data_IF_460586844054
#
_entry.id   IF_460586844054
#
_cell.length_a   1.000
_cell.length_b   1.000
_cell.length_c   1.000
_cell.angle_alpha   90.00
_cell.angle_beta   90.00
_cell.angle_gamma   90.00
#
_symmetry.space_group_name_H-M   'P 1'
#
loop_
_entity.id
_entity.type
_entity.pdbx_description
1 polymer ?
#
# COMPACT_ATOMS: atom_id res chain seq x y z
N UNK A 1 -15.38 -22.26 -37.55
CA UNK A 1 -14.68 -22.51 -36.94
C UNK A 1 -14.87 -21.60 -35.56
N UNK A 2 -15.32 -22.81 -34.60
CA UNK A 2 -15.84 -21.78 -32.95
C UNK A 2 -14.90 -21.05 -32.65
N UNK A 3 -15.54 -19.97 -31.54
CA UNK A 3 -14.75 -18.85 -31.44
C UNK A 3 -14.39 -19.33 -29.71
N UNK A 4 -13.45 -19.82 -29.04
CA UNK A 4 -12.66 -20.18 -27.76
C UNK A 4 -13.12 -19.29 -27.08
N UNK A 5 -14.50 -18.58 -26.53
CA UNK A 5 -14.69 -18.14 -25.38
C UNK A 5 -15.82 -18.82 -24.49
N UNK A 6 -16.03 -20.41 -24.55
CA UNK A 6 -16.99 -20.64 -23.87
C UNK A 6 -15.99 -22.10 -22.82
N UNK A 7 -15.12 -21.91 -22.29
CA UNK A 7 -14.50 -22.13 -20.96
C UNK A 7 -14.44 -21.61 -19.76
N UNK A 8 -14.68 -20.24 -19.87
CA UNK A 8 -14.84 -19.57 -18.29
C UNK A 8 -16.58 -19.27 -17.44
N UNK A 9 -17.12 -19.68 -18.87
CA UNK A 9 -19.11 -19.67 -17.87
C UNK A 9 -19.90 -20.57 -18.11
N UNK A 10 -19.17 -21.84 -18.16
CA UNK A 10 -20.08 -23.24 -18.51
C UNK A 10 -20.18 -23.89 -16.98
N UNK A 11 -19.02 -23.72 -15.85
CA UNK A 11 -19.35 -24.29 -14.83
C UNK A 11 -19.27 -23.61 -13.40
N UNK A 12 -20.41 -23.03 -13.37
CA UNK A 12 -21.30 -22.50 -12.13
C UNK A 12 -22.23 -23.87 -12.33
N UNK A 13 -21.87 -24.68 -11.59
CA UNK A 13 -22.22 -26.08 -11.28
C UNK A 13 -24.29 -25.74 -11.15
N UNK A 14 -24.78 -26.55 -12.18
CA UNK A 14 -26.26 -26.01 -11.48
C UNK A 14 -26.74 -25.92 -10.13
N UNK A 15 -25.77 -27.11 -9.31
CA UNK A 15 -25.93 -27.11 -8.13
C UNK A 15 -25.49 -25.85 -7.32
N UNK A 16 -24.40 -25.10 -7.77
CA UNK A 16 -23.62 -24.08 -7.18
C UNK A 16 -25.17 -23.08 -7.38
N UNK A 17 -25.17 -22.47 -8.60
CA UNK A 17 -26.64 -21.61 -9.12
C UNK A 17 -27.89 -22.02 -8.13
N UNK A 18 -27.61 -23.85 -7.96
CA UNK A 18 -29.15 -23.54 -6.67
C UNK A 18 -28.54 -23.57 -5.08
N UNK A 19 -27.82 -23.83 -4.93
CA UNK A 19 -27.05 -22.83 -3.54
C UNK A 19 -26.85 -21.67 -3.20
N UNK A 20 -26.67 -20.92 -4.49
CA UNK A 20 -26.62 -19.47 -4.67
C UNK A 20 -28.11 -18.98 -4.19
N UNK A 21 -29.03 -19.23 -5.04
CA UNK A 21 -30.48 -19.06 -5.10
C UNK A 21 -31.04 -19.52 -3.84
N UNK A 22 -30.78 -20.86 -3.35
CA UNK A 22 -31.22 -20.70 -2.20
C UNK A 22 -30.68 -20.22 -0.96
N UNK A 23 -29.54 -19.63 -1.16
CA UNK A 23 -28.63 -18.74 -0.19
C UNK A 23 -29.51 -17.63 -0.59
N UNK A 24 -29.74 -16.66 -1.40
CA UNK A 24 -30.38 -15.48 -1.80
C UNK A 24 -32.30 -15.32 -1.43
N UNK A 25 -32.45 -16.93 -1.62
CA UNK A 25 -33.93 -16.87 -1.44
C UNK A 25 -34.24 -17.10 0.25
N UNK A 26 -33.04 -17.42 1.26
CA UNK A 26 -32.70 -17.10 2.79
C UNK A 26 -32.60 -15.72 2.81
N UNK A 27 -31.72 -14.69 2.24
CA UNK A 27 -31.34 -13.55 2.43
C UNK A 27 -32.91 -12.89 2.55
N UNK A 28 -33.76 -13.06 1.42
CA UNK A 28 -35.08 -12.45 1.70
C UNK A 28 -36.12 -12.79 2.68
N UNK A 29 -36.03 -13.83 3.12
CA UNK A 29 -36.45 -14.42 4.82
C UNK A 29 -35.92 -13.49 5.94
N UNK A 30 -35.04 -12.65 5.86
CA UNK A 30 -34.20 -12.35 6.75
C UNK A 30 -34.97 -10.89 7.42
N UNK A 31 -36.00 -11.13 7.89
CA UNK A 31 -36.95 -10.36 8.76
C UNK A 31 -36.87 -11.55 10.33
N UNK A 32 -35.79 -11.60 10.72
CA UNK A 32 -35.57 -12.22 11.83
C UNK A 32 -34.68 -11.52 12.60
N UNK A 33 -34.50 -10.34 13.24
CA UNK A 33 -33.32 -9.48 14.04
C UNK A 33 -33.32 -10.57 15.49
N UNK A 34 -34.44 -11.42 15.81
CA UNK A 34 -34.58 -11.64 16.99
C UNK A 34 -34.36 -13.53 17.05
N UNK A 35 -33.25 -13.42 16.05
CA UNK A 35 -32.51 -14.83 16.91
C UNK A 35 -31.48 -14.78 17.94
N UNK A 36 -31.65 -15.43 18.73
CA UNK A 36 -30.33 -15.63 19.59
C UNK A 36 -28.44 -15.62 18.76
N UNK A 37 -27.72 -14.98 18.90
CA UNK A 37 -26.73 -15.49 17.69
C UNK A 37 -26.06 -16.83 18.15
N UNK A 38 -26.45 -17.52 17.02
CA UNK A 38 -26.12 -18.93 17.20
C UNK A 38 -24.51 -18.94 17.22
N UNK A 39 -23.75 -20.03 18.01
CA UNK A 39 -21.84 -19.73 17.72
C UNK A 39 -21.99 -20.10 17.04
N UNK A 40 -20.81 -19.91 15.92
CA UNK A 40 -19.95 -20.20 15.06
C UNK A 40 -19.75 -21.22 14.53
N UNK A 41 -19.77 -22.66 13.70
CA UNK A 41 -19.39 -23.73 13.61
C UNK A 41 -17.54 -23.92 13.68
N UNK A 42 -16.77 -24.28 14.28
CA UNK A 42 -15.72 -24.63 14.34
C UNK A 42 -15.41 -25.14 12.74
N UNK A 43 -14.09 -23.67 12.33
CA UNK A 43 -13.59 -23.54 11.14
C UNK A 43 -12.62 -24.50 10.94
N UNK A 44 -12.58 -25.08 9.36
CA UNK A 44 -12.08 -26.19 9.32
C UNK A 44 -10.31 -26.03 9.29
N UNK A 45 -9.35 -26.69 9.59
CA UNK A 45 -8.27 -26.53 9.55
C UNK A 45 -7.88 -25.70 8.26
N UNK A 46 -6.90 -24.65 7.70
CA UNK A 46 -6.53 -24.33 6.60
C UNK A 46 -5.68 -25.60 6.18
N UNK A 47 -6.09 -24.78 4.38
CA UNK A 47 -5.07 -25.82 3.77
C UNK A 47 -3.52 -25.32 3.62
N UNK A 48 -2.44 -26.61 3.63
CA UNK A 48 -1.30 -26.25 3.58
C UNK A 48 -0.93 -25.27 2.39
N UNK A 49 0.05 -24.05 2.95
CA UNK A 49 0.19 -23.47 1.87
C UNK A 49 1.44 -23.80 0.99
N UNK A 50 0.68 -23.72 -0.44
CA UNK A 50 1.87 -23.87 -1.35
C UNK A 50 2.94 -23.04 -1.80
N UNK A 51 4.40 -23.50 -1.57
CA UNK A 51 5.14 -22.56 -1.76
C UNK A 51 5.25 -22.42 -3.44
N UNK A 52 5.11 -23.19 -3.80
CA UNK A 52 4.88 -23.43 -5.66
C UNK A 52 4.05 -21.79 -6.07
N UNK A 53 3.29 -21.04 -4.87
CA UNK A 53 2.78 -19.56 -5.05
C UNK A 53 3.62 -18.90 -4.76
N UNK A 54 4.73 -18.73 -4.34
CA UNK A 54 5.88 -18.14 -4.14
C UNK A 54 6.79 -17.64 -5.55
N UNK A 55 7.13 -16.05 -5.75
CA UNK A 55 8.20 -16.58 -6.29
C UNK A 55 9.30 -17.34 -6.33
N UNK A 56 10.25 -17.58 -7.34
CA UNK A 56 11.25 -18.21 -7.30
C UNK A 56 13.04 -17.68 -6.44
N UNK A 57 12.51 -16.47 -6.55
CA UNK A 57 13.53 -15.65 -5.82
C UNK A 57 13.21 -15.43 -4.48
N UNK A 58 11.94 -15.68 -3.53
CA UNK A 58 11.39 -15.51 -2.43
C UNK A 58 11.41 -17.00 -1.71
N UNK A 59 11.33 -17.77 -2.49
CA UNK A 59 10.88 -19.65 -1.81
C UNK A 59 11.44 -19.75 -1.28
N UNK A 60 13.49 -19.94 -1.45
CA UNK A 60 13.75 -20.41 -0.25
C UNK A 60 14.18 -19.93 0.79
N UNK A 61 14.06 -18.61 0.75
CA UNK A 61 14.27 -17.47 1.47
C UNK A 61 13.38 -17.79 2.83
N UNK A 62 12.03 -17.72 2.18
CA UNK A 62 10.58 -18.30 3.40
C UNK A 62 10.63 -19.45 3.88
N UNK A 63 11.30 -20.35 3.06
CA UNK A 63 11.37 -21.69 3.82
C UNK A 63 12.61 -21.98 4.82
N UNK A 64 13.85 -21.15 4.35
CA UNK A 64 14.65 -21.34 5.75
C UNK A 64 14.24 -20.51 6.75
N UNK A 65 13.60 -19.43 6.52
CA UNK A 65 12.71 -18.69 7.83
C UNK A 65 12.34 -19.45 8.69
N UNK A 66 10.72 -19.87 7.94
CA UNK A 66 9.96 -20.84 8.60
C UNK A 66 10.07 -21.87 9.37
N UNK A 67 11.76 -22.57 8.83
CA UNK A 67 12.00 -23.59 9.83
C UNK A 67 12.86 -22.81 10.87
N UNK A 68 13.80 -21.66 10.39
CA UNK A 68 14.42 -21.09 11.68
C UNK A 68 13.28 -20.38 12.90
N UNK A 69 12.10 -20.14 12.49
CA UNK A 69 10.99 -19.30 13.26
C UNK A 69 10.02 -20.20 14.07
N UNK A 70 10.08 -21.36 13.60
CA UNK A 70 9.12 -22.42 13.90
C UNK A 70 7.67 -22.13 13.39
N UNK A 71 7.69 -21.63 12.59
CA UNK A 71 6.35 -20.72 12.06
C UNK A 71 5.68 -21.37 10.50
N UNK A 72 4.44 -21.22 10.40
CA UNK A 72 3.99 -21.74 9.18
C UNK A 72 4.03 -20.73 8.07
N UNK A 73 4.66 -21.62 6.79
CA UNK A 73 5.27 -20.55 5.49
C UNK A 73 4.76 -19.34 5.41
N UNK A 74 3.25 -19.36 5.22
CA UNK A 74 2.27 -18.76 4.58
C UNK A 74 2.46 -16.79 5.59
N UNK A 75 2.56 -17.05 7.02
CA UNK A 75 2.78 -15.54 7.83
C UNK A 75 4.28 -15.13 7.63
N UNK A 76 5.41 -15.84 6.84
CA UNK A 76 6.32 -15.26 6.11
C UNK A 76 5.70 -14.54 4.79
N UNK A 77 5.35 -15.58 3.83
CA UNK A 77 5.06 -15.29 2.48
C UNK A 77 4.34 -14.28 2.05
N UNK A 78 3.10 -14.12 3.38
CA UNK A 78 2.04 -12.82 2.83
C UNK A 78 2.76 -11.94 3.07
N UNK A 79 3.35 -11.60 4.17
CA UNK A 79 4.14 -9.96 4.64
C UNK A 79 5.14 -9.55 3.52
N UNK A 80 6.23 -10.75 3.11
CA UNK A 80 7.21 -10.75 1.93
C UNK A 80 6.45 -10.41 0.53
N UNK A 81 5.57 -10.73 0.02
CA UNK A 81 5.05 -10.57 -1.41
C UNK A 81 4.29 -8.97 -1.12
N UNK A 82 3.34 -8.89 0.04
CA UNK A 82 2.88 -7.72 0.01
C UNK A 82 3.65 -6.33 0.72
N UNK A 83 4.71 -6.23 0.92
CA UNK A 83 6.23 -6.32 1.15
C UNK A 83 6.72 -5.35 -0.02
N UNK A 84 7.04 -6.34 -0.50
CA UNK A 84 7.57 -6.40 -2.27
C UNK A 84 6.52 -5.53 -3.18
N UNK A 85 5.25 -5.85 -2.99
CA UNK A 85 4.34 -4.93 -3.91
C UNK A 85 4.37 -3.41 -3.28
N UNK A 86 4.25 -3.13 -2.22
CA UNK A 86 4.55 -1.83 -1.51
C UNK A 86 5.45 -1.37 -2.60
N UNK A 87 6.48 -1.85 -2.89
CA UNK A 87 8.06 -1.50 -3.13
C UNK A 87 7.62 -0.88 -4.24
N UNK A 88 7.10 -1.59 -5.06
CA UNK A 88 6.88 -1.74 -6.72
C UNK A 88 6.28 -0.90 -6.91
N UNK A 89 4.80 -0.49 -6.11
CA UNK A 89 3.65 0.24 -5.99
C UNK A 89 2.86 0.77 -7.71
N UNK A 90 2.84 2.03 -7.87
CA UNK A 90 2.29 2.46 -9.20
C UNK A 90 3.39 2.43 -9.89
N UNK A 91 4.55 1.68 -10.17
CA UNK A 91 5.64 1.90 -10.84
C UNK A 91 5.46 1.04 -12.12
N UNK A 92 4.90 -0.02 -11.98
CA UNK A 92 4.56 -1.34 -13.05
C UNK A 92 3.41 -1.46 -12.67
N UNK A 93 3.06 -1.84 -14.03
CA UNK A 93 1.47 -2.32 -14.19
C UNK A 93 1.89 -3.41 -14.96
N UNK A 94 0.78 -4.37 -15.09
CA UNK A 94 0.59 -5.78 -15.96
C UNK A 94 -0.95 -5.45 -16.50
N UNK A 95 -0.63 -5.76 -17.93
CA UNK A 95 -2.13 -5.83 -18.57
C UNK A 95 -2.06 -7.75 -18.61
N UNK A 96 -3.66 -8.25 -17.95
CA UNK A 96 -3.85 -9.75 -18.09
C UNK A 96 -4.16 -10.21 -19.00
N UNK A 97 -4.60 -8.93 -19.77
CA UNK A 97 -5.72 -9.66 -21.33
C UNK A 97 -4.82 -9.14 -22.14
N UNK A 98 -4.82 -9.72 -23.14
CA UNK A 98 -4.42 -9.45 -24.56
C UNK A 98 -4.73 -8.12 -25.36
N UNK A 99 -5.96 -8.49 -25.21
CA UNK A 99 -6.92 -7.18 -26.23
C UNK A 99 -7.54 -5.96 -25.23
N UNK A 100 -7.13 -5.56 -24.14
CA UNK A 100 -7.59 -4.52 -22.74
C UNK A 100 -6.59 -3.78 -22.49
N UNK A 101 -7.06 -2.49 -22.22
CA UNK A 101 -6.16 -1.46 -21.28
C UNK A 101 -6.14 -1.25 -20.21
N UNK A 102 -7.08 -2.76 -19.50
CA UNK A 102 -7.20 -2.82 -18.33
C UNK A 102 -5.21 -3.11 -17.68
N UNK A 103 -5.50 -2.53 -17.11
CA UNK A 103 -3.51 -2.53 -16.15
C UNK A 103 -3.98 -2.38 -14.69
N UNK A 104 -3.20 -3.91 -14.22
CA UNK A 104 -2.87 -4.36 -12.60
C UNK A 104 -1.87 -3.73 -12.18
N UNK A 105 -1.62 -2.78 -11.14
CA UNK A 105 -0.67 -3.06 -10.33
C UNK A 105 -0.08 -3.32 -9.32
N UNK A 106 0.53 -3.90 -8.56
CA UNK A 106 0.66 -4.54 -7.39
C UNK A 106 0.92 -3.97 -6.29
N UNK A 107 -0.73 -3.31 -5.95
CA UNK A 107 -1.34 -2.98 -4.97
C UNK A 107 -1.76 -3.73 -4.15
N UNK A 108 -0.84 -4.39 -3.54
CA UNK A 108 -1.15 -5.31 -2.15
C UNK A 108 -2.08 -5.39 -1.03
N UNK A 109 -3.19 -6.27 -0.73
CA UNK A 109 -3.37 -6.25 0.55
C UNK A 109 -3.19 -7.95 1.35
N UNK A 110 -2.56 -7.97 2.66
CA UNK A 110 -2.38 -9.18 3.18
C UNK A 110 -2.61 -8.98 4.39
N UNK A 111 -3.00 -10.03 5.08
CA UNK A 111 -3.90 -10.07 6.62
C UNK A 111 -3.23 -11.35 7.08
N UNK A 112 -3.07 -11.39 8.40
CA UNK A 112 -2.54 -12.70 9.07
C UNK A 112 -3.47 -13.00 10.06
N UNK A 113 -4.01 -13.92 10.21
CA UNK A 113 -4.73 -14.27 11.26
C UNK A 113 -4.51 -15.63 11.87
N UNK A 114 -4.23 -15.45 12.81
CA UNK A 114 -3.80 -16.76 14.02
C UNK A 114 -4.07 -16.72 15.19
N UNK A 115 -4.41 -17.44 16.44
CA UNK A 115 -4.19 -17.25 17.58
C UNK A 115 -3.19 -16.61 18.76
N UNK A 116 -3.30 -16.42 19.56
CA UNK A 116 -1.99 -15.48 20.19
C UNK A 116 -1.43 -16.60 20.18
N UNK A 117 0.24 -16.18 20.02
CA UNK A 117 0.78 -16.74 20.54
C UNK A 117 1.80 -17.67 19.07
N UNK A 118 0.89 -17.59 17.60
CA UNK A 118 1.28 -18.21 16.81
C UNK A 118 2.45 -17.58 16.23
N UNK A 119 3.53 -16.79 16.53
CA UNK A 119 4.64 -16.22 15.87
C UNK A 119 4.38 -15.39 14.95
N UNK A 120 3.02 -14.64 14.56
CA UNK A 120 2.46 -13.58 13.73
C UNK A 120 3.29 -12.61 13.43
N UNK A 121 3.79 -11.74 14.58
CA UNK A 121 4.51 -10.79 14.90
C UNK A 121 6.15 -10.68 14.60
N UNK A 122 6.44 -11.47 15.19
CA UNK A 122 8.42 -12.24 14.61
C UNK A 122 8.35 -12.65 13.23
N UNK A 123 7.11 -13.56 12.63
CA UNK A 123 7.15 -13.25 11.31
C UNK A 123 7.53 -12.19 10.37
N UNK A 124 5.99 -11.38 10.68
CA UNK A 124 5.84 -10.21 9.71
C UNK A 124 7.09 -9.29 9.97
N UNK A 125 7.70 -9.10 11.28
CA UNK A 125 9.02 -8.35 11.07
C UNK A 125 9.98 -8.89 10.54
N UNK A 126 10.45 -10.01 9.92
CA UNK A 126 10.99 -10.23 9.58
C UNK A 126 11.23 -10.55 8.47
N UNK A 127 10.24 -10.67 7.80
CA UNK A 127 9.63 -10.53 6.11
C UNK A 127 9.59 -9.07 6.02
N UNK A 128 9.49 -7.56 6.92
CA UNK A 128 9.70 -6.95 6.91
C UNK A 128 10.60 -6.03 7.42
N UNK A 129 11.85 -6.71 7.86
CA UNK A 129 12.74 -6.52 7.95
C UNK A 129 13.75 -5.67 6.39
N UNK A 130 13.81 -5.75 5.47
CA UNK A 130 14.48 -5.30 4.62
C UNK A 130 13.69 -4.09 3.80
N UNK A 131 12.65 -3.59 4.35
CA UNK A 131 11.84 -2.31 3.91
C UNK A 131 12.60 -1.46 5.22
N UNK A 132 12.57 -1.92 6.63
CA UNK A 132 12.43 -1.20 7.70
C UNK A 132 14.56 -0.56 7.04
N UNK A 133 15.04 -1.41 6.87
CA UNK A 133 16.88 -1.02 6.41
C UNK A 133 16.55 -0.14 5.30
N UNK A 134 15.78 -0.05 4.07
CA UNK A 134 15.01 0.75 3.03
C UNK A 134 15.20 2.24 3.66
N UNK A 135 14.38 1.98 4.79
CA UNK A 135 13.84 3.26 5.57
C UNK A 135 14.98 4.15 6.51
N UNK A 136 15.72 3.39 7.06
CA UNK A 136 17.19 4.05 7.44
C UNK A 136 17.79 4.94 6.35
N UNK A 137 18.04 4.15 5.35
CA UNK A 137 18.79 4.58 4.29
C UNK A 137 18.29 5.91 3.77
N UNK A 138 17.08 5.87 3.40
CA UNK A 138 16.35 6.52 2.94
C UNK A 138 16.36 8.65 3.88
N UNK A 139 16.56 7.60 5.28
CA UNK A 139 16.70 8.87 6.11
C UNK A 139 18.07 9.41 6.32
N UNK A 140 18.83 8.57 5.82
CA UNK A 140 20.36 9.14 6.05
C UNK A 140 20.39 9.91 4.29
N UNK A 141 20.13 9.65 3.34
CA UNK A 141 20.05 10.03 2.60
C UNK A 141 19.62 11.60 2.55
N UNK A 142 18.03 11.60 3.02
CA UNK A 142 17.41 12.70 3.18
C UNK A 142 18.04 13.91 4.09
N UNK A 143 18.90 13.79 4.97
CA UNK A 143 19.30 13.90 5.78
C UNK A 143 20.53 14.72 5.18
N UNK A 144 21.09 14.11 4.35
CA UNK A 144 22.44 14.79 3.83
C UNK A 144 21.93 15.47 2.53
N UNK A 145 20.76 15.64 1.57
CA UNK A 145 19.91 16.26 0.62
C UNK A 145 19.77 17.68 2.01
N UNK A 146 19.03 17.24 2.45
CA UNK A 146 19.06 18.31 3.60
C UNK A 146 19.66 19.18 4.09
N UNK A 147 20.98 18.90 4.09
CA UNK A 147 22.49 19.57 4.41
C UNK A 147 22.76 20.34 2.92
N UNK A 148 22.87 19.85 1.97
CA UNK A 148 23.20 20.34 0.73
C UNK A 148 21.80 21.46 -0.16
N UNK A 149 20.72 20.87 0.37
CA UNK A 149 19.44 22.17 0.16
C UNK A 149 19.73 23.08 1.22
N UNK A 150 20.29 23.45 2.47
CA UNK A 150 20.43 24.71 3.16
C UNK A 150 21.26 25.46 2.46
N UNK A 151 22.73 24.69 2.26
CA UNK A 151 23.43 25.56 1.63
C UNK A 151 22.98 26.15 0.43
N UNK A 152 22.68 25.76 -0.43
CA UNK A 152 21.67 25.86 -1.57
C UNK A 152 20.56 26.94 -1.48
N UNK A 153 20.19 26.99 -0.43
CA UNK A 153 19.52 28.03 0.23
C UNK A 153 20.22 29.24 0.29
N UNK A 154 20.75 29.34 1.21
CA UNK A 154 21.96 30.32 1.87
C UNK A 154 22.57 31.36 0.54
N UNK A 155 22.87 30.36 -0.75
CA UNK A 155 23.50 30.88 -2.22
C UNK A 155 22.35 31.62 -2.86
N UNK A 156 21.29 31.17 -2.39
CA UNK A 156 19.58 30.98 -3.32
C UNK A 156 19.78 32.54 -3.13
N UNK A 157 19.43 32.99 -1.36
CA UNK A 157 19.25 34.22 -1.16
C UNK A 157 20.07 35.01 -1.46
N UNK A 158 21.41 35.21 -1.14
CA UNK A 158 22.94 35.93 -1.83
C UNK A 158 22.47 36.36 -2.80
N UNK A 159 21.97 35.23 -3.75
CA UNK A 159 21.91 35.86 -5.28
C UNK A 159 20.79 36.58 -5.28
N UNK A 160 19.55 36.12 -4.91
CA UNK A 160 18.37 36.84 -5.03
C UNK A 160 18.33 38.04 -4.40
N UNK A 161 19.19 38.39 -3.15
CA UNK A 161 19.72 39.66 -2.74
C UNK A 161 20.06 40.68 -3.55
N UNK A 162 21.63 40.08 -4.01
CA UNK A 162 22.31 40.66 -5.62
C UNK A 162 21.31 41.08 -6.46
N UNK A 163 20.66 39.93 -7.32
CA UNK A 163 19.70 40.67 -8.18
C UNK A 163 18.66 41.39 -8.16
N UNK A 164 18.10 41.60 -6.60
CA UNK A 164 17.23 42.89 -6.43
C UNK A 164 17.85 43.52 -6.45
N UNK A 165 18.89 43.75 -6.55
CA UNK A 165 19.68 45.34 -6.09
C UNK A 165 19.79 45.83 -7.55
N UNK A 166 20.50 44.71 -8.63
CA UNK A 166 20.66 45.01 -9.81
C UNK A 166 19.14 45.28 -10.68
N UNK A 167 18.08 44.61 -10.21
CA UNK A 167 17.22 44.77 -10.77
C UNK A 167 16.31 46.29 -10.60
N UNK A 168 16.44 46.40 -9.35
CA UNK A 168 15.95 48.18 -8.92
C UNK A 168 16.73 49.05 -9.65
N UNK A 169 17.82 48.92 -9.98
CA UNK A 169 18.89 49.88 -10.22
C UNK A 169 18.19 49.60 -12.25
N UNK A 170 18.15 48.94 -12.95
CA UNK A 170 17.38 48.43 -14.25
C UNK A 170 16.13 48.90 -14.24
N UNK A 171 15.33 48.87 -13.40
CA UNK A 171 13.93 49.69 -12.95
C UNK A 171 14.23 50.91 -13.75
N UNK A 172 15.08 51.75 -12.49
CA UNK A 172 15.13 52.85 -12.19
C UNK A 172 15.95 53.78 -13.43
N UNK A 173 16.42 52.74 -14.47
CA UNK A 173 16.50 53.52 -15.34
C UNK A 173 15.81 53.15 -16.93
N UNK A 174 14.76 52.08 -16.62
CA UNK A 174 13.98 51.58 -17.95
C UNK A 174 13.07 50.96 -17.42
N UNK A 175 11.89 51.56 -17.32
CA UNK A 175 10.57 50.87 -16.81
C UNK A 175 10.20 49.40 -17.32
N UNK A 176 10.52 49.15 -18.98
CA UNK A 176 9.91 48.00 -19.30
C UNK A 176 11.46 47.19 -19.35
N UNK A 177 12.80 47.20 -18.16
CA UNK A 177 13.34 46.13 -18.08
C UNK A 177 12.81 45.08 -17.83
N UNK A 178 12.72 43.72 -18.47
CA UNK A 178 12.32 42.57 -17.80
C UNK A 178 13.60 41.82 -16.81
N UNK A 179 12.89 41.78 -15.86
CA UNK A 179 14.12 40.97 -14.14
C UNK A 179 13.63 39.69 -14.02
N UNK A 180 14.31 38.47 -14.66
CA UNK A 180 14.63 37.32 -13.97
C UNK A 180 15.17 37.57 -12.53
N UNK A 181 14.58 36.73 -11.61
CA UNK A 181 14.99 36.02 -10.06
C UNK A 181 15.19 34.94 -10.77
N UNK A 182 16.29 34.29 -9.60
CA UNK A 182 16.98 33.19 -9.47
C UNK A 182 15.30 31.89 -8.83
N UNK A 183 15.37 31.24 -9.44
CA UNK A 183 14.14 30.30 -8.27
C UNK A 183 14.70 29.59 -7.42
N UNK A 184 13.83 29.40 -6.52
CA UNK A 184 14.37 28.85 -5.14
C UNK A 184 14.93 27.35 -5.12
N UNK A 185 15.56 26.57 -4.80
CA UNK A 185 15.68 25.16 -4.90
C UNK A 185 14.83 24.52 -4.52
N UNK A 186 14.42 23.45 -4.62
CA UNK A 186 13.19 22.46 -4.48
C UNK A 186 13.71 21.91 -3.02
N UNK A 187 12.63 21.69 -2.16
CA UNK A 187 13.03 21.10 -0.71
C UNK A 187 12.93 19.67 -1.20
N UNK A 188 13.71 18.87 -0.39
CA UNK A 188 13.99 17.79 -1.10
C UNK A 188 12.85 16.77 0.11
N UNK A 189 12.17 15.47 -0.85
CA UNK A 189 11.57 14.99 -0.31
C UNK A 189 12.28 13.57 0.87
N UNK A 190 11.29 13.11 2.12
CA UNK A 190 11.74 12.53 2.25
C UNK A 190 11.28 10.92 1.91
N UNK A 191 11.37 10.15 1.50
CA UNK A 191 11.10 8.41 0.58
C UNK A 191 10.78 7.78 2.25
N UNK A 192 9.74 7.55 2.27
CA UNK A 192 9.05 6.38 3.29
C UNK A 192 8.28 5.57 2.17
N UNK A 193 9.13 4.02 3.45
CA UNK A 193 8.50 2.86 2.44
C UNK A 193 7.71 2.14 3.86
N UNK A 194 7.26 2.42 4.69
CA UNK A 194 6.31 2.07 5.79
C UNK A 194 5.71 2.93 6.58
N UNK A 195 4.67 3.23 6.84
CA UNK A 195 3.62 4.25 7.50
C UNK A 195 2.86 3.27 8.84
N UNK A 196 2.85 3.78 9.64
CA UNK A 196 2.26 2.61 10.42
C UNK A 196 1.48 3.89 11.24
N UNK A 197 -0.08 3.24 11.65
CA UNK A 197 -1.50 4.24 12.13
C UNK A 197 -1.79 5.59 11.67
N UNK A 198 -1.24 6.11 10.49
CA UNK A 198 -1.75 6.89 9.52
C UNK A 198 -3.72 7.19 9.79
N UNK A 199 -3.85 8.27 9.99
CA UNK A 199 -5.28 8.56 9.49
C UNK A 199 -5.38 8.85 7.90
N UNK A 200 -6.19 8.72 7.21
CA UNK A 200 -6.64 9.07 5.68
C UNK A 200 -6.27 10.23 5.48
N UNK A 201 -5.93 11.79 6.04
CA UNK A 201 -5.82 12.76 5.33
C UNK A 201 -4.36 12.75 5.68
N UNK A 202 -3.62 11.96 6.85
CA UNK A 202 -2.11 12.09 6.44
C UNK A 202 -1.55 11.16 5.78
N UNK A 203 -2.58 10.20 5.64
CA UNK A 203 -2.17 9.01 4.73
C UNK A 203 -1.79 9.77 2.87
N UNK A 204 -3.13 10.70 3.02
CA UNK A 204 -2.94 11.21 1.45
C UNK A 204 -1.75 12.05 1.30
N UNK A 205 -1.42 12.79 2.87
CA UNK A 205 -0.18 13.71 2.73
C UNK A 205 1.19 12.69 2.12
N UNK A 206 1.35 11.78 3.14
CA UNK A 206 2.31 11.00 2.61
C UNK A 206 2.61 10.31 1.25
N UNK A 207 1.15 10.27 0.35
CA UNK A 207 1.28 9.70 -1.07
C UNK A 207 1.58 10.58 -1.70
N UNK A 208 1.29 12.20 -1.43
CA UNK A 208 2.24 13.20 -2.17
C UNK A 208 3.29 13.30 -1.97
N UNK A 209 3.90 13.53 -1.45
CA UNK A 209 5.09 12.90 -1.18
C UNK A 209 6.20 11.66 -1.06
N UNK A 210 5.65 10.84 -1.39
CA UNK A 210 5.67 8.90 -2.05
C UNK A 210 4.86 8.13 -3.63
N UNK A 211 4.79 9.45 -4.33
CA UNK A 211 4.15 8.85 -5.79
C UNK A 211 4.74 7.26 -5.54
N UNK A 212 5.14 6.46 -5.66
CA UNK A 212 6.11 4.95 -5.50
C UNK A 212 5.29 4.48 -4.83
N UNK A 213 3.94 4.86 -3.95
CA UNK A 213 3.78 4.04 -2.98
C UNK A 213 4.14 3.89 -1.49
N UNK A 214 3.55 3.30 -1.04
CA UNK A 214 3.72 3.27 0.45
C UNK A 214 3.20 1.87 1.57
N UNK A 215 4.22 0.99 2.27
CA UNK A 215 2.98 -0.05 2.98
C UNK A 215 2.82 0.83 4.09
N UNK A 216 1.50 0.53 4.24
CA UNK A 216 0.30 0.90 5.89
C UNK A 216 0.56 -0.47 6.72
N UNK A 217 1.70 -0.21 7.60
CA UNK A 217 1.96 -1.79 8.52
C UNK A 217 0.70 -1.57 9.68
N UNK A 218 0.29 -2.47 9.82
CA UNK A 218 -1.09 -2.41 11.49
C UNK A 218 -0.74 -4.10 11.69
N UNK A 219 -0.71 -3.73 13.09
CA UNK A 219 -0.28 -5.01 13.99
C UNK A 219 -1.97 -5.40 14.48
N UNK A 220 -3.27 -4.86 14.87
CA UNK A 220 -4.12 -4.97 15.28
C UNK A 220 -5.41 -4.66 14.16
N UNK A 221 -6.07 -5.76 13.27
CA UNK A 221 -7.03 -5.11 12.90
C UNK A 221 -8.60 -4.35 13.09
N UNK A 222 -8.59 -4.62 14.40
CA UNK A 222 -9.40 -3.68 15.89
C UNK A 222 -9.39 -2.60 15.19
N UNK A 223 -8.09 -2.11 15.35
CA UNK A 223 -7.79 -0.25 15.10
C UNK A 223 -8.78 0.03 14.09
N UNK A 224 -8.24 -0.46 13.16
CA UNK A 224 -8.56 -0.30 11.55
C UNK A 224 -10.44 -0.48 11.32
N UNK A 225 -10.75 -1.68 12.01
CA UNK A 225 -12.86 -1.72 11.62
C UNK A 225 -13.12 -0.84 12.46
N UNK A 226 -12.62 -0.67 14.48
CA UNK A 226 -13.20 0.45 14.79
C UNK A 226 -13.19 1.82 14.44
N UNK A 227 -12.31 2.26 13.67
CA UNK A 227 -11.69 3.41 12.84
C UNK A 227 -12.80 3.70 11.94
N UNK A 228 -13.45 2.38 10.98
CA UNK A 228 -14.74 2.53 9.99
C UNK A 228 -15.96 2.48 10.26
N UNK A 229 -16.06 2.15 11.94
CA UNK A 229 -17.77 2.23 12.80
C UNK A 229 -17.59 3.49 13.33
N UNK A 230 -16.47 4.33 13.24
CA UNK A 230 -16.87 5.88 13.76
C UNK A 230 -18.03 6.22 12.90
N UNK A 231 -18.90 7.21 13.54
CA UNK A 231 -20.19 8.15 12.64
C UNK A 231 -19.55 9.13 11.82
N UNK A 232 -18.70 9.84 12.21
CA UNK A 232 -17.57 10.97 11.66
C UNK A 232 -16.92 10.25 10.56
N UNK A 233 -16.41 8.89 10.51
CA UNK A 233 -15.89 9.04 9.02
C UNK A 233 -16.51 7.82 8.15
N UNK A 234 -18.14 7.93 8.29
CA UNK A 234 -19.15 7.85 6.89
C UNK A 234 -18.74 7.86 5.53
N UNK A 235 -17.63 9.20 5.65
CA UNK A 235 -17.57 8.60 4.06
C UNK A 235 -16.29 8.61 3.85
N UNK A 236 -15.51 7.75 4.45
CA UNK A 236 -14.50 6.74 4.37
C UNK A 236 -15.03 5.36 4.07
N UNK A 237 -16.64 5.07 4.23
CA UNK A 237 -16.94 4.05 4.18
C UNK A 237 -17.42 3.75 2.51
N UNK A 238 -18.23 5.28 2.11
CA UNK A 238 -18.84 5.19 0.77
C UNK A 238 -18.03 4.64 -0.60
N UNK A 239 -18.68 4.49 -1.31
CA UNK A 239 -17.81 3.61 -2.41
C UNK A 239 -17.58 5.06 -3.65
N UNK A 240 -16.42 5.34 -3.85
CA UNK A 240 -16.33 6.46 -4.96
C UNK A 240 -16.93 5.71 -5.94
N UNK A 241 -18.13 6.88 -6.63
CA UNK A 241 -18.91 6.11 -7.68
C UNK A 241 -18.10 6.94 -9.05
#
# INVERSE_FOLDING_TARGET
MKPAIDVYTSRLDEDAARDLAATMRNAESMQARDAEPRPLPDAPSPMPFDMALLPESLRPWVDDMAERLQCPPDLLAVSAVVGAGSILGNRIGVRPQENSDWTECPNLWGMIVGRPGTMKSPAMNQALAPLRRLQVQARDVHAESMKSHAKAMESHELRTKAAKVSATRALTKNAAASIELPDAPDAPTLRRYIANDSNIASLGELLRQNPNGILVERDELVGLLRGLDQEDRAEERARST
#
